data_IF_932089696885
#
_entry.id   IF_932089696885
#
_cell.length_a   1.000
_cell.length_b   1.000
_cell.length_c   1.000
_cell.angle_alpha   90.00
_cell.angle_beta   90.00
_cell.angle_gamma   90.00
#
_symmetry.space_group_name_H-M   'P 1'
#
loop_
_entity.id
_entity.type
_entity.pdbx_description
1 polymer ?
#
# COMPACT_ATOMS: atom_id res chain seq x y z
N UNK A 1 48.07 36.25 -5.01
CA UNK A 1 48.64 37.73 -4.64
C UNK A 1 48.81 38.17 -3.10
N UNK A 2 49.26 38.23 -2.40
CA UNK A 2 49.15 39.05 -0.75
C UNK A 2 47.62 38.26 -0.12
N UNK A 3 47.38 37.44 0.54
CA UNK A 3 47.91 36.84 1.94
C UNK A 3 47.93 38.01 3.20
N UNK A 4 47.05 38.18 4.41
CA UNK A 4 47.38 38.17 5.67
C UNK A 4 45.83 38.50 6.54
N UNK A 5 45.53 38.08 7.39
CA UNK A 5 45.94 37.52 8.74
C UNK A 5 46.03 38.23 10.10
N UNK A 6 45.17 38.13 11.19
CA UNK A 6 45.62 37.65 12.65
C UNK A 6 44.22 37.73 13.27
N UNK A 7 43.44 37.28 14.01
CA UNK A 7 43.67 36.98 15.35
C UNK A 7 42.93 37.95 16.60
N UNK A 8 42.15 37.74 17.58
CA UNK A 8 41.71 36.30 18.06
C UNK A 8 41.40 36.44 19.74
N UNK A 9 40.92 36.09 20.66
CA UNK A 9 40.61 36.33 21.51
C UNK A 9 39.08 37.08 22.21
N UNK A 10 38.23 36.98 23.08
CA UNK A 10 37.81 36.02 23.71
C UNK A 10 36.03 36.68 24.46
N UNK A 11 35.46 35.92 25.03
CA UNK A 11 34.91 35.90 26.01
C UNK A 11 33.91 36.91 26.62
N UNK A 12 32.56 37.12 26.91
CA UNK A 12 32.37 37.56 28.22
C UNK A 12 31.41 38.48 28.31
N UNK A 13 29.78 37.88 28.86
CA UNK A 13 28.99 38.57 29.83
C UNK A 13 27.60 39.40 28.91
N UNK A 14 26.50 39.41 29.60
CA UNK A 14 25.57 40.09 29.40
C UNK A 14 24.14 40.28 28.50
N UNK A 15 23.85 39.35 28.65
CA UNK A 15 21.99 38.95 28.41
C UNK A 15 21.43 39.44 29.56
N UNK A 16 21.40 41.01 29.20
CA UNK A 16 20.23 42.11 29.91
C UNK A 16 20.33 43.28 29.44
N UNK A 17 19.31 43.57 28.13
CA UNK A 17 19.08 45.09 27.99
C UNK A 17 18.15 45.08 26.70
N UNK A 18 17.38 44.25 26.47
CA UNK A 18 16.15 44.47 25.68
C UNK A 18 15.13 44.07 25.76
N UNK A 19 14.19 44.90 27.17
CA UNK A 19 13.08 44.89 28.17
C UNK A 19 12.87 46.27 28.39
N UNK A 20 12.48 46.70 27.59
CA UNK A 20 12.14 48.25 27.53
C UNK A 20 11.09 48.49 26.34
N UNK A 21 10.23 47.88 26.14
CA UNK A 21 8.95 49.25 24.87
C UNK A 21 8.52 47.74 24.58
N UNK A 22 7.57 47.56 24.91
CA UNK A 22 5.78 47.43 24.70
C UNK A 22 4.83 47.26 26.24
N UNK A 23 4.94 47.76 26.78
CA UNK A 23 4.15 47.96 28.06
C UNK A 23 3.06 49.09 28.00
N UNK A 24 2.13 48.57 27.03
CA UNK A 24 0.63 49.54 27.36
C UNK A 24 0.06 48.78 26.43
N UNK A 25 -1.16 47.88 26.48
CA UNK A 25 -2.09 47.53 26.35
C UNK A 25 -3.20 45.80 26.67
N UNK A 26 -3.70 46.36 27.68
CA UNK A 26 -4.79 44.61 27.98
C UNK A 26 -4.58 44.57 29.46
N UNK A 27 -4.84 45.65 30.24
CA UNK A 27 -5.16 45.44 32.13
C UNK A 27 -6.88 44.97 31.19
N UNK A 28 -7.86 43.70 31.47
CA UNK A 28 -8.68 42.92 32.59
C UNK A 28 -8.49 41.94 32.48
N UNK A 29 -7.87 41.39 33.47
CA UNK A 29 -8.11 39.67 34.04
C UNK A 29 -8.93 40.18 34.85
N UNK A 30 -10.05 39.32 34.18
CA UNK A 30 -11.33 38.56 35.21
C UNK A 30 -10.97 38.04 36.68
N UNK A 31 -11.40 38.30 37.40
CA UNK A 31 -11.90 38.20 39.11
C UNK A 31 -11.95 36.53 39.18
N UNK A 32 -12.04 35.98 37.70
CA UNK A 32 -12.63 34.52 37.55
C UNK A 32 -11.16 33.64 37.62
N UNK A 33 -10.11 33.89 37.02
CA UNK A 33 -8.95 33.22 36.66
C UNK A 33 -7.50 33.48 37.74
N UNK A 34 -7.72 34.19 38.29
CA UNK A 34 -6.82 34.21 39.85
C UNK A 34 -7.83 33.43 40.83
N UNK A 35 -8.83 33.41 40.70
CA UNK A 35 -9.09 32.65 42.00
C UNK A 35 -9.65 30.89 41.18
N UNK A 36 -9.45 31.12 40.62
CA UNK A 36 -9.02 29.31 39.57
C UNK A 36 -7.51 29.43 39.72
N UNK A 37 -7.08 29.57 39.54
CA UNK A 37 -5.15 29.66 40.05
C UNK A 37 -5.06 29.28 41.59
N UNK A 38 -5.56 29.97 42.47
CA UNK A 38 -5.70 29.91 43.97
C UNK A 38 -6.52 28.57 44.23
N UNK A 39 -7.18 27.81 43.59
CA UNK A 39 -7.91 26.31 43.58
C UNK A 39 -6.83 25.47 43.14
N UNK A 40 -6.26 25.27 42.10
CA UNK A 40 -5.02 24.66 41.54
C UNK A 40 -4.41 24.31 42.00
N UNK A 41 -3.24 25.47 42.89
CA UNK A 41 -2.51 25.89 43.46
C UNK A 41 -2.61 24.68 44.86
N UNK A 42 -4.12 25.22 45.62
CA UNK A 42 -4.48 24.47 47.00
C UNK A 42 -4.31 23.14 46.28
N UNK A 43 -4.76 22.69 45.34
CA UNK A 43 -5.48 21.41 45.28
C UNK A 43 -4.00 20.26 44.23
N UNK A 44 -2.80 20.88 43.96
CA UNK A 44 -1.98 20.50 43.89
C UNK A 44 -0.92 20.49 45.37
N UNK A 45 -1.14 21.18 46.05
CA UNK A 45 -0.81 21.43 47.47
C UNK A 45 -1.06 20.04 47.95
N UNK A 46 -2.75 19.97 48.47
CA UNK A 46 -3.18 18.75 48.85
C UNK A 46 -3.16 17.76 48.04
N UNK A 47 -2.72 17.49 47.18
CA UNK A 47 -2.21 16.23 46.09
C UNK A 47 -0.58 15.94 46.19
N UNK A 48 0.58 16.55 46.50
CA UNK A 48 1.51 16.29 46.89
C UNK A 48 1.87 16.25 48.79
N UNK A 49 0.76 16.71 49.13
CA UNK A 49 0.79 16.24 51.15
C UNK A 49 -0.03 14.75 50.98
N UNK A 50 -0.55 14.56 50.22
CA UNK A 50 -1.57 13.28 50.43
C UNK A 50 -0.15 12.20 49.80
N UNK A 51 -0.08 12.62 48.96
CA UNK A 51 1.75 11.69 48.23
C UNK A 51 2.08 11.25 49.06
N UNK A 52 3.15 12.62 50.29
CA UNK A 52 4.00 12.12 51.22
C UNK A 52 3.43 11.53 52.30
N UNK A 53 2.30 11.47 52.44
CA UNK A 53 1.94 10.88 53.46
C UNK A 53 1.42 9.15 52.92
N UNK A 54 0.71 9.18 51.85
CA UNK A 54 0.87 7.46 51.16
C UNK A 54 2.59 6.90 51.15
N UNK A 55 3.44 7.70 50.83
CA UNK A 55 4.90 7.42 50.30
C UNK A 55 5.27 7.15 52.19
N UNK A 56 5.14 7.44 53.32
CA UNK A 56 5.23 7.15 54.29
C UNK A 56 4.32 6.09 54.83
N UNK A 57 2.99 5.81 54.59
CA UNK A 57 2.20 4.56 55.01
C UNK A 57 2.73 3.46 54.29
N UNK A 58 2.95 3.36 52.97
CA UNK A 58 4.23 2.73 52.16
C UNK A 58 5.08 2.18 52.52
N UNK A 59 6.38 2.94 53.09
CA UNK A 59 7.40 2.74 53.53
C UNK A 59 7.26 2.55 55.44
N UNK A 60 5.74 2.54 55.98
CA UNK A 60 5.86 1.83 57.36
C UNK A 60 5.18 0.29 57.27
N UNK A 61 4.53 0.07 56.19
CA UNK A 61 4.22 -1.42 55.68
C UNK A 61 4.82 -2.51 55.35
N UNK A 62 6.25 -1.65 54.67
CA UNK A 62 7.05 -2.44 54.10
C UNK A 62 8.60 -2.67 55.19
N UNK A 63 8.40 -2.14 56.79
CA UNK A 63 9.22 -2.37 57.50
C UNK A 63 8.27 -3.28 58.59
N UNK A 64 7.28 -3.44 58.43
CA UNK A 64 6.42 -4.17 59.19
C UNK A 64 6.59 -5.98 58.67
N UNK A 65 7.10 -5.99 57.34
CA UNK A 65 7.07 -7.00 56.68
C UNK A 65 8.72 -7.79 56.23
N UNK A 66 9.02 -8.02 57.69
CA UNK A 66 10.27 -8.49 57.54
C UNK A 66 10.66 -10.26 58.21
N UNK A 67 11.13 -11.20 57.81
CA UNK A 67 10.66 -12.39 57.51
C UNK A 67 10.88 -13.16 58.88
N UNK A 68 10.17 -14.00 59.63
CA UNK A 68 10.32 -14.77 60.74
C UNK A 68 10.51 -16.20 59.34
N UNK A 69 11.96 -16.96 59.66
CA UNK A 69 12.69 -17.84 59.06
C UNK A 69 11.24 -19.40 59.71
N UNK A 70 11.52 -20.14 58.85
CA UNK A 70 11.33 -21.68 58.45
C UNK A 70 11.08 -22.51 57.03
N UNK A 71 12.06 -23.32 56.54
CA UNK A 71 11.71 -24.49 56.03
C UNK A 71 11.34 -24.29 54.80
N UNK A 72 12.41 -25.14 53.49
CA UNK A 72 12.67 -25.80 52.07
C UNK A 72 11.25 -26.78 52.13
N UNK A 73 10.41 -26.67 50.74
CA UNK A 73 10.73 -27.46 49.56
C UNK A 73 9.96 -26.74 48.19
N UNK A 74 9.53 -27.24 47.05
CA UNK A 74 10.65 -27.18 45.59
C UNK A 74 9.39 -26.20 44.97
N UNK A 75 10.28 -25.64 43.59
CA UNK A 75 9.56 -24.99 42.80
C UNK A 75 8.52 -25.01 42.34
N UNK A 76 7.56 -24.04 42.00
CA UNK A 76 6.37 -23.73 41.29
C UNK A 76 6.45 -22.06 41.81
N UNK A 77 6.06 -21.54 40.38
CA UNK A 77 5.89 -19.94 40.18
C UNK A 77 4.48 -19.56 40.21
N UNK A 78 4.20 -18.96 41.79
CA UNK A 78 2.44 -18.46 42.36
C UNK A 78 2.80 -17.23 42.27
N UNK A 79 2.00 -16.44 41.67
CA UNK A 79 1.46 -15.40 42.58
C UNK A 79 0.26 -14.67 43.43
N UNK A 80 0.59 -13.98 44.35
CA UNK A 80 0.12 -13.42 45.11
C UNK A 80 -1.10 -12.97 44.93
N UNK A 81 -2.39 -13.46 44.71
CA UNK A 81 -3.31 -12.25 44.70
C UNK A 81 -4.08 -11.79 45.88
N UNK A 82 -4.28 -10.30 46.28
CA UNK A 82 -4.51 -9.94 47.31
C UNK A 82 -5.80 -9.16 47.22
N UNK A 83 -6.49 -9.73 47.98
CA UNK A 83 -8.44 -9.40 47.61
C UNK A 83 -8.77 -8.68 49.05
N UNK A 84 -9.20 -7.73 48.67
CA UNK A 84 -10.09 -6.85 49.81
C UNK A 84 -11.41 -6.88 49.91
N UNK A 85 -12.27 -6.87 51.28
CA UNK A 85 -13.55 -6.82 51.16
C UNK A 85 -13.71 -5.69 52.03
N UNK A 86 -12.60 -4.84 52.23
CA UNK A 86 -13.41 -3.70 53.78
C UNK A 86 -12.80 -4.00 54.99
N UNK A 87 -12.66 -5.31 55.46
CA UNK A 87 -11.86 -5.23 56.89
C UNK A 87 -10.97 -6.25 57.24
N UNK A 88 -10.66 -7.24 55.93
CA UNK A 88 -9.20 -8.00 56.25
C UNK A 88 -8.66 -9.01 55.23
N UNK A 89 -7.30 -8.79 55.28
CA UNK A 89 -6.63 -9.57 53.75
C UNK A 89 -6.42 -10.26 53.68
N UNK A 90 -6.99 -11.54 53.12
CA UNK A 90 -6.33 -12.87 52.85
C UNK A 90 -5.84 -13.43 51.59
N UNK A 91 -4.48 -13.58 51.81
CA UNK A 91 -3.44 -14.15 51.05
C UNK A 91 -3.94 -15.57 50.58
N UNK A 92 -4.44 -15.67 49.41
CA UNK A 92 -4.91 -16.90 49.22
C UNK A 92 -3.60 -17.29 47.38
N UNK A 93 -2.73 -18.57 47.84
CA UNK A 93 -1.79 -19.00 47.08
C UNK A 93 -2.85 -19.19 45.82
N UNK A 94 -3.48 -18.54 44.59
CA UNK A 94 -4.29 -19.24 43.57
C UNK A 94 -3.03 -19.87 42.29
N UNK A 95 -3.27 -20.63 41.91
CA UNK A 95 -2.69 -21.38 40.79
C UNK A 95 -2.40 -20.56 39.97
N UNK A 96 -1.65 -20.24 39.17
CA UNK A 96 -1.96 -19.52 37.52
C UNK A 96 -2.59 -20.69 36.87
N UNK A 97 -3.51 -20.71 36.30
CA UNK A 97 -3.62 -21.70 35.24
C UNK A 97 -2.90 -20.74 34.00
N UNK A 98 -1.80 -21.31 33.61
CA UNK A 98 -1.04 -20.74 32.57
C UNK A 98 -2.14 -21.08 31.75
N UNK A 99 -2.66 -20.17 31.03
CA UNK A 99 -3.63 -19.92 29.59
C UNK A 99 -2.81 -20.71 29.06
N UNK A 100 -3.21 -21.52 28.58
CA UNK A 100 -2.68 -22.55 27.45
C UNK A 100 -2.16 -21.61 26.57
N UNK A 101 -0.77 -21.77 25.90
CA UNK A 101 -0.03 -20.82 24.68
C UNK A 101 -1.45 -21.91 23.80
N UNK A 102 -1.86 -19.97 23.41
CA UNK A 102 -2.60 -19.87 21.95
C UNK A 102 -2.00 -21.45 20.98
N UNK A 103 -2.24 -22.18 21.15
CA UNK A 103 -1.75 -23.18 19.85
C UNK A 103 -2.94 -23.07 18.88
N UNK A 104 -2.29 -22.59 17.94
CA UNK A 104 -3.65 -22.61 16.69
C UNK A 104 -3.67 -24.17 16.46
N UNK A 105 -4.80 -25.19 17.27
CA UNK A 105 -4.97 -26.67 16.72
C UNK A 105 -5.55 -26.43 15.46
N UNK A 106 -4.89 -27.49 14.27
CA UNK A 106 -5.44 -27.51 13.28
C UNK A 106 -6.90 -28.56 13.83
N UNK A 107 -8.00 -27.51 13.15
CA UNK A 107 -9.48 -28.72 13.24
C UNK A 107 -9.40 -29.09 11.20
N UNK A 108 -9.15 -30.06 11.59
CA UNK A 108 -9.83 -31.55 10.39
C UNK A 108 -8.42 -31.95 10.15
N UNK A 109 -8.00 -33.05 9.14
CA UNK A 109 -6.92 -33.59 9.11
C UNK A 109 -6.26 -33.34 7.59
N UNK A 110 -7.04 -32.54 6.94
CA UNK A 110 -6.31 -32.05 5.38
C UNK A 110 -6.19 -30.52 5.72
N UNK A 111 -6.35 -29.19 6.78
CA UNK A 111 -6.21 -28.30 6.51
C UNK A 111 -4.62 -27.98 6.05
N UNK A 112 -4.08 -27.77 5.21
CA UNK A 112 -2.48 -26.79 5.10
C UNK A 112 -2.70 -25.07 5.05
N UNK A 113 -2.20 -24.89 6.82
CA UNK A 113 -2.18 -23.57 6.85
C UNK A 113 -0.72 -22.89 6.51
N UNK A 114 -0.39 -21.73 5.61
CA UNK A 114 0.47 -20.98 5.57
C UNK A 114 0.83 -19.65 5.92
N UNK A 115 1.21 -18.93 6.94
CA UNK A 115 1.76 -17.51 7.36
C UNK A 115 2.81 -16.94 6.91
N UNK A 116 2.53 -15.89 6.08
CA UNK A 116 3.30 -15.52 5.33
C UNK A 116 3.23 -13.96 5.16
N UNK A 117 4.17 -13.25 4.12
CA UNK A 117 4.19 -11.85 4.49
C UNK A 117 5.07 -11.23 3.28
N UNK A 118 4.93 -9.78 3.40
CA UNK A 118 6.27 -9.30 3.01
C UNK A 118 6.30 -7.92 3.19
N UNK A 119 7.84 -7.18 3.09
CA UNK A 119 7.64 -5.75 3.54
C UNK A 119 8.13 -5.25 2.26
N UNK A 120 8.38 -3.91 2.11
CA UNK A 120 8.91 -3.12 0.90
C UNK A 120 9.54 -1.61 1.67
N UNK A 121 10.50 -1.55 1.69
CA UNK A 121 10.51 -0.44 2.30
C UNK A 121 11.56 0.89 0.91
N UNK A 122 10.92 1.54 0.73
CA UNK A 122 11.56 2.36 -0.53
C UNK A 122 12.46 3.58 0.01
N UNK A 123 13.27 4.41 -0.32
CA UNK A 123 14.12 5.44 -0.14
C UNK A 123 13.91 6.38 -1.70
N UNK A 124 13.52 7.42 -1.55
CA UNK A 124 12.73 8.02 -3.02
C UNK A 124 13.83 9.53 -2.54
N UNK A 125 14.13 9.86 -3.66
CA UNK A 125 14.90 10.98 -3.56
C UNK A 125 14.98 12.35 -5.51
N UNK A 126 14.87 13.16 -5.03
CA UNK A 126 14.21 14.14 -6.01
C UNK A 126 13.02 14.43 -6.46
N UNK A 127 12.82 14.39 -7.79
CA UNK A 127 11.08 14.77 -7.66
C UNK A 127 10.51 13.61 -7.34
N UNK A 128 9.78 13.29 -6.04
CA UNK A 128 9.65 11.76 -5.98
C UNK A 128 7.89 11.90 -6.65
N UNK A 129 7.78 10.71 -6.73
CA UNK A 129 7.01 10.31 -7.66
C UNK A 129 6.01 11.10 -8.95
N UNK A 130 6.81 12.18 -9.27
CA UNK A 130 6.33 13.01 -10.38
C UNK A 130 6.21 12.09 -11.80
N UNK A 131 6.78 11.05 -11.80
CA UNK A 131 6.44 9.49 -12.98
C UNK A 131 5.19 9.57 -12.85
N UNK A 132 3.83 9.69 -11.56
CA UNK A 132 2.32 9.29 -11.37
C UNK A 132 1.78 10.80 -11.73
N UNK A 133 2.49 11.68 -12.29
CA UNK A 133 1.76 13.12 -11.99
C UNK A 133 1.95 13.91 -11.08
N UNK A 134 2.46 13.49 -9.80
CA UNK A 134 2.99 14.60 -8.47
C UNK A 134 4.11 15.42 -9.17
N UNK A 135 3.25 16.89 -9.35
CA UNK A 135 4.50 17.70 -8.97
C UNK A 135 3.67 18.95 -8.99
N UNK A 136 4.09 20.48 -8.93
CA UNK A 136 3.27 21.56 -8.31
C UNK A 136 2.96 21.31 -7.36
N UNK A 137 1.55 21.59 -6.72
CA UNK A 137 1.03 21.54 -5.78
C UNK A 137 1.03 20.32 -4.70
N UNK A 138 1.06 18.93 -5.70
CA UNK A 138 1.43 17.80 -5.23
C UNK A 138 2.49 17.37 -5.04
N UNK A 139 3.33 18.24 -5.64
CA UNK A 139 5.14 17.49 -5.08
C UNK A 139 4.95 16.93 -4.22
N UNK A 140 5.62 15.45 -3.46
CA UNK A 140 6.45 15.23 -2.75
C UNK A 140 7.82 15.75 -2.51
N UNK A 141 8.47 15.34 -1.42
CA UNK A 141 10.09 15.39 -0.84
C UNK A 141 10.54 14.37 -0.41
N UNK A 142 11.62 13.93 -0.68
CA UNK A 142 12.54 13.12 -0.70
C UNK A 142 12.18 12.28 0.41
N UNK A 143 12.11 11.25 1.14
CA UNK A 143 11.68 10.33 2.00
C UNK A 143 12.24 8.73 2.13
N UNK A 144 12.12 8.18 3.18
CA UNK A 144 12.27 6.71 3.43
C UNK A 144 10.32 6.73 3.87
N UNK A 145 10.00 5.47 3.12
CA UNK A 145 8.73 5.14 3.38
C UNK A 145 8.52 3.68 3.27
N UNK A 146 7.59 3.29 4.31
CA UNK A 146 6.99 1.52 4.02
C UNK A 146 5.89 1.92 2.79
N UNK A 147 6.35 1.22 1.89
CA UNK A 147 5.45 1.19 0.97
C UNK A 147 4.41 0.14 1.03
N UNK A 148 5.00 -0.94 1.57
CA UNK A 148 3.87 -2.33 1.52
C UNK A 148 4.61 -3.26 2.49
N UNK A 149 3.28 -3.10 3.51
CA UNK A 149 3.72 -4.11 4.88
C UNK A 149 3.12 -5.06 4.68
N UNK A 150 2.79 -6.56 3.90
CA UNK A 150 1.55 -7.20 3.95
C UNK A 150 1.65 -8.86 4.99
N UNK A 151 0.82 -8.88 5.78
CA UNK A 151 0.76 -9.76 6.58
C UNK A 151 -0.86 -11.12 5.46
N UNK A 152 -0.44 -12.07 4.92
CA UNK A 152 -1.14 -12.87 4.60
C UNK A 152 -1.14 -14.31 5.46
N UNK A 153 -2.34 -15.11 5.20
CA UNK A 153 -3.18 -16.52 5.79
C UNK A 153 -3.55 -17.28 4.52
N UNK A 154 -2.74 -18.07 4.02
CA UNK A 154 -3.53 -19.16 2.92
C UNK A 154 -3.41 -20.82 3.40
N UNK A 155 -3.99 -20.90 2.91
CA UNK A 155 -4.44 -22.05 2.75
C UNK A 155 -5.53 -23.39 1.71
N UNK A 156 -5.11 -24.80 2.07
CA UNK A 156 -6.20 -25.39 1.17
C UNK A 156 -6.83 -26.37 2.45
N UNK A 157 -7.84 -26.50 2.00
CA UNK A 157 -8.93 -27.44 2.28
C UNK A 157 -10.14 -28.31 1.74
N UNK A 158 -9.95 -29.75 2.03
CA UNK A 158 -10.40 -30.52 1.56
C UNK A 158 -10.43 -31.00 0.01
N UNK A 159 -9.40 -30.74 -0.10
CA UNK A 159 -8.59 -30.84 -1.59
C UNK A 159 -8.96 -29.70 -2.58
N UNK A 160 -9.58 -29.44 -2.28
CA UNK A 160 -10.55 -28.75 -3.68
C UNK A 160 -11.02 -26.77 -3.14
N UNK A 161 -10.44 -26.38 -2.31
CA UNK A 161 -10.58 -25.14 -1.59
C UNK A 161 -9.73 -24.66 -1.05
N UNK A 162 -8.85 -23.55 -1.91
CA UNK A 162 -7.80 -22.46 -1.72
C UNK A 162 -8.33 -21.59 -0.97
N UNK A 163 -8.17 -20.74 -0.30
CA UNK A 163 -8.36 -19.47 0.38
C UNK A 163 -7.16 -18.66 0.72
N UNK A 164 -7.39 -17.58 1.02
CA UNK A 164 -6.14 -16.19 1.23
C UNK A 164 -6.85 -15.37 1.80
N UNK A 165 -6.02 -14.87 2.90
CA UNK A 165 -6.12 -13.78 3.52
C UNK A 165 -5.27 -13.08 4.07
N UNK A 166 -5.48 -11.57 3.17
CA UNK A 166 -3.93 -10.39 3.35
C UNK A 166 -5.14 -9.05 3.55
N UNK A 167 -3.66 -9.03 4.02
CA UNK A 167 -3.88 -7.53 4.80
C UNK A 167 -2.63 -6.30 4.62
N UNK A 168 -2.86 -4.97 4.16
CA UNK A 168 -1.80 -4.36 4.22
C UNK A 168 -1.53 -2.99 5.13
N UNK A 169 -0.42 -3.24 6.12
CA UNK A 169 -0.21 -2.05 7.34
C UNK A 169 0.06 -0.57 6.35
N UNK A 170 -1.05 0.23 6.09
CA UNK A 170 -0.89 1.32 5.35
C UNK A 170 -0.69 2.34 5.99
N UNK A 171 0.25 3.09 5.87
CA UNK A 171 0.99 4.48 6.53
C UNK A 171 0.56 5.95 5.61
N UNK A 172 -0.30 6.46 6.75
CA UNK A 172 -0.73 7.78 6.38
C UNK A 172 0.24 8.72 6.39
N UNK A 173 0.28 9.78 5.14
CA UNK A 173 1.38 10.54 4.47
C UNK A 173 1.66 11.88 5.48
N UNK A 174 0.75 11.72 6.81
CA UNK A 174 0.74 12.70 7.94
C UNK A 174 0.42 14.06 7.47
N UNK A 175 -0.15 14.29 6.42
CA UNK A 175 -1.32 15.54 6.13
C UNK A 175 -2.90 15.49 6.23
N UNK A 176 -3.34 14.72 6.35
CA UNK A 176 -4.95 14.05 6.43
C UNK A 176 -4.75 13.51 8.20
N UNK A 177 -5.44 13.71 9.20
CA UNK A 177 -6.04 13.43 10.57
C UNK A 177 -6.15 11.18 10.25
N UNK A 178 -6.03 10.84 9.24
CA UNK A 178 -5.89 9.79 9.24
C UNK A 178 -5.34 8.44 9.52
N UNK A 179 -5.96 7.60 10.55
CA UNK A 179 -4.76 6.63 11.06
C UNK A 179 -4.54 5.83 10.15
N UNK A 180 -2.80 5.31 10.65
CA UNK A 180 -2.32 3.90 10.13
C UNK A 180 -3.54 2.82 9.73
N UNK A 181 -3.52 2.90 9.02
CA UNK A 181 -5.04 1.53 8.69
C UNK A 181 -4.48 0.20 8.31
N UNK A 182 -5.29 -0.50 8.71
CA UNK A 182 -5.20 -1.91 7.77
C UNK A 182 -6.24 -2.38 7.09
N UNK A 183 -5.68 -2.70 6.02
CA UNK A 183 -6.75 -2.78 4.96
C UNK A 183 -6.75 -4.37 4.62
N UNK A 184 -8.18 -4.30 4.40
CA UNK A 184 -7.91 -5.95 3.41
C UNK A 184 -7.44 -5.88 1.54
N UNK A 185 -6.85 -6.37 1.38
CA UNK A 185 -6.04 -6.31 -0.25
C UNK A 185 -6.47 -7.87 -0.40
N UNK A 186 -6.39 -9.20 -0.45
CA UNK A 186 -6.94 -10.24 -0.71
C UNK A 186 -7.60 -11.41 0.32
N UNK A 187 -8.59 -10.98 -0.24
CA UNK A 187 -10.03 -11.80 0.47
C UNK A 187 -10.95 -12.79 0.10
N UNK A 188 -10.70 -13.66 -0.69
CA UNK A 188 -11.10 -15.16 -0.98
C UNK A 188 -11.27 -16.16 -0.95
N UNK A 189 -12.15 -17.27 -1.52
CA UNK A 189 -11.87 -18.50 -1.54
C UNK A 189 -11.98 -19.06 -3.07
N UNK A 190 -11.39 -20.18 -3.44
CA UNK A 190 -11.45 -20.34 -4.79
C UNK A 190 -11.43 -22.00 -4.84
N UNK A 191 -12.52 -22.54 -5.34
CA UNK A 191 -12.86 -23.58 -5.56
C UNK A 191 -12.11 -24.12 -6.84
N UNK A 192 -11.68 -24.95 -6.50
CA UNK A 192 -10.60 -25.76 -7.79
C UNK A 192 -10.67 -26.93 -8.16
N UNK A 193 -11.65 -27.83 -8.02
CA UNK A 193 -12.55 -29.29 -8.33
C UNK A 193 -12.02 -29.43 -9.90
N UNK A 194 -12.02 -28.52 -10.95
CA UNK A 194 -11.75 -29.04 -12.47
C UNK A 194 -10.51 -27.68 -12.93
N UNK A 195 -9.69 -27.90 -13.18
CA UNK A 195 -8.69 -27.24 -13.68
C UNK A 195 -9.05 -26.75 -15.13
N UNK A 196 -10.22 -27.31 -15.48
CA UNK A 196 -10.97 -26.25 -16.66
C UNK A 196 -12.02 -25.41 -16.42
N UNK A 197 -12.49 -25.53 -14.90
CA UNK A 197 -13.28 -24.09 -14.60
C UNK A 197 -13.37 -24.26 -13.26
N UNK A 198 -12.69 -23.50 -12.98
CA UNK A 198 -12.81 -23.03 -10.93
C UNK A 198 -13.72 -21.44 -10.59
N UNK A 199 -13.84 -21.87 -9.59
CA UNK A 199 -15.01 -20.50 -8.94
C UNK A 199 -14.11 -19.89 -7.71
N UNK A 200 -13.79 -18.56 -8.40
CA UNK A 200 -13.52 -17.94 -7.27
C UNK A 200 -14.53 -16.68 -6.57
N UNK A 201 -14.50 -16.54 -5.27
CA UNK A 201 -15.46 -15.42 -4.70
C UNK A 201 -14.81 -14.53 -3.47
N UNK A 202 -14.88 -13.46 -3.47
CA UNK A 202 -14.33 -12.45 -2.73
C UNK A 202 -14.11 -11.41 -3.27
N UNK A 203 -12.51 -10.86 -2.62
CA UNK A 203 -12.18 -9.80 -2.98
C UNK A 203 -10.35 -9.70 -3.50
N UNK A 204 -9.64 -9.67 -4.53
CA UNK A 204 -8.84 -9.66 -4.97
C UNK A 204 -8.61 -8.90 -6.67
N UNK A 205 -7.37 -8.87 -7.29
CA UNK A 205 -7.57 -8.23 -8.02
C UNK A 205 -8.08 -8.67 -9.46
N UNK A 206 -8.74 -7.59 -10.11
CA UNK A 206 -9.41 -8.18 -11.24
C UNK A 206 -8.48 -8.59 -12.24
N UNK A 207 -9.55 -9.40 -13.51
CA UNK A 207 -8.41 -10.35 -13.95
C UNK A 207 -7.93 -8.96 -15.33
N UNK A 208 -7.74 -8.43 -15.16
CA UNK A 208 -7.39 -7.06 -16.55
C UNK A 208 -6.39 -6.46 -16.23
N UNK A 209 -5.15 -6.68 -17.29
CA UNK A 209 -3.80 -6.14 -17.77
C UNK A 209 -2.94 -6.90 -16.94
N UNK A 210 -1.63 -7.30 -17.35
CA UNK A 210 -0.69 -8.00 -17.34
C UNK A 210 0.12 -7.09 -15.95
N UNK A 211 0.44 -6.21 -16.31
CA UNK A 211 1.33 -5.70 -14.93
C UNK A 211 0.24 -6.08 -13.45
N UNK A 212 -0.81 -5.51 -13.92
CA UNK A 212 -1.80 -5.41 -12.73
C UNK A 212 -1.99 -6.81 -12.06
N UNK A 213 -2.53 -8.16 -12.59
CA UNK A 213 -2.85 -9.40 -12.33
C UNK A 213 -0.96 -9.65 -11.93
N UNK A 214 -0.16 -9.04 -12.43
CA UNK A 214 1.61 -9.83 -11.76
C UNK A 214 1.87 -9.16 -10.26
N UNK A 215 2.30 -10.46 -9.46
CA UNK A 215 2.81 -9.88 -7.92
C UNK A 215 3.18 -9.03 -7.57
N UNK A 216 2.93 -7.91 -6.87
CA UNK A 216 3.88 -6.94 -6.68
C UNK A 216 4.92 -7.40 -6.36
N UNK A 217 5.47 -8.45 -5.78
CA UNK A 217 6.55 -9.08 -5.28
C UNK A 217 7.74 -8.97 -6.30
N UNK A 218 7.14 -9.60 -7.78
CA UNK A 218 7.51 -9.86 -8.74
C UNK A 218 8.37 -8.50 -9.92
N UNK A 219 7.45 -8.08 -9.73
CA UNK A 219 7.68 -6.78 -10.62
C UNK A 219 9.20 -6.52 -11.38
N UNK A 220 9.63 -6.34 -11.92
CA UNK A 220 11.21 -5.88 -12.55
C UNK A 220 10.93 -4.35 -12.14
N UNK A 221 10.48 -3.14 -12.07
CA UNK A 221 10.31 -1.67 -11.66
C UNK A 221 10.23 -2.22 -10.18
N UNK A 222 10.82 -0.83 -9.54
CA UNK A 222 9.97 -1.05 -8.09
C UNK A 222 7.88 -0.45 -8.11
N UNK A 223 7.96 0.51 -9.27
CA UNK A 223 6.44 0.72 -8.92
C UNK A 223 5.43 -0.14 -10.52
N UNK A 224 4.46 0.38 -10.32
CA UNK A 224 4.12 -0.14 -11.70
C UNK A 224 3.82 1.09 -12.90
N UNK A 225 3.75 0.66 -13.91
CA UNK A 225 3.83 1.93 -14.68
C UNK A 225 2.27 3.31 -14.96
N UNK A 226 2.27 3.83 -15.64
CA UNK A 226 1.58 4.47 -15.54
C UNK A 226 -0.07 4.22 -15.92
N UNK A 227 -0.20 3.83 -17.50
CA UNK A 227 -1.53 3.22 -17.57
C UNK A 227 -1.76 2.24 -17.05
N UNK A 228 -1.31 1.07 -16.48
CA UNK A 228 -1.53 0.21 -15.47
C UNK A 228 -2.54 0.88 -14.40
N UNK A 229 -1.25 1.85 -13.75
CA UNK A 229 -2.26 2.56 -12.27
C UNK A 229 -2.96 3.82 -12.34
N UNK A 230 -3.52 3.87 -14.12
CA UNK A 230 -4.69 5.18 -14.37
C UNK A 230 -6.25 3.86 -15.19
N UNK A 231 -5.44 2.74 -15.49
CA UNK A 231 -6.87 2.04 -16.48
C UNK A 231 -7.03 0.93 -15.91
N UNK A 232 -6.31 0.26 -15.30
CA UNK A 232 -6.93 -1.12 -14.24
C UNK A 232 -7.92 -0.97 -13.68
N UNK A 233 -9.21 -1.77 -12.76
CA UNK A 233 -9.49 -1.61 -11.99
C UNK A 233 -9.23 -2.15 -10.68
N UNK A 234 -7.92 -2.48 -10.60
CA UNK A 234 -7.70 -2.85 -9.05
C UNK A 234 -7.89 -3.64 -9.07
N UNK A 235 -8.39 -3.75 -7.36
CA UNK A 235 -8.70 -4.94 -6.39
C UNK A 235 -10.34 -4.87 -6.56
N UNK A 236 -11.16 -5.99 -6.29
CA UNK A 236 -12.89 -5.94 -6.63
C UNK A 236 -13.05 -7.05 -6.05
N UNK A 237 -14.28 -6.67 -5.19
CA UNK A 237 -15.39 -7.55 -4.36
C UNK A 237 -16.30 -8.08 -5.55
N UNK A 238 -16.29 -9.85 -5.67
CA UNK A 238 -17.07 -10.25 -7.13
C UNK A 238 -16.94 -11.72 -6.92
N UNK A 239 -17.01 -12.36 -8.32
CA UNK A 239 -17.24 -14.04 -8.54
C UNK A 239 -16.67 -13.88 -9.85
N UNK A 240 -15.63 -14.88 -10.02
CA UNK A 240 -15.12 -15.40 -11.25
C UNK A 240 -15.51 -16.49 -11.65
N UNK A 241 -15.38 -17.14 -12.69
CA UNK A 241 -15.01 -18.63 -13.44
C UNK A 241 -13.63 -18.26 -14.01
N UNK A 242 -12.76 -19.53 -13.60
CA UNK A 242 -11.79 -19.52 -14.97
C UNK A 242 -11.21 -20.78 -14.92
N UNK A 243 -10.47 -20.72 -15.90
CA UNK A 243 -9.84 -22.51 -15.93
C UNK A 243 -8.68 -22.29 -17.31
N UNK A 244 -8.24 -24.29 -17.21
CA UNK A 244 -7.25 -24.01 -18.62
C UNK A 244 -7.65 -25.66 -19.10
N UNK A 245 -8.87 -25.04 -19.99
CA UNK A 245 -9.08 -25.80 -20.58
C UNK A 245 -8.64 -27.16 -21.26
N UNK A 246 -7.59 -26.85 -21.71
CA UNK A 246 -6.68 -28.04 -22.60
C UNK A 246 -5.60 -29.06 -21.20
N UNK A 247 -5.97 -28.29 -20.08
CA UNK A 247 -4.97 -28.76 -19.16
C UNK A 247 -5.30 -30.72 -18.94
N UNK A 248 -6.47 -31.03 -19.15
CA UNK A 248 -7.08 -32.43 -18.54
C UNK A 248 -6.67 -33.38 -20.67
N UNK A 249 -6.98 -32.46 -21.71
CA UNK A 249 -6.75 -33.06 -22.59
C UNK A 249 -5.39 -33.41 -23.20
N UNK A 250 -4.28 -31.78 -23.14
CA UNK A 250 -2.93 -31.97 -23.05
C UNK A 250 -2.28 -31.42 -22.01
N UNK A 251 -1.84 -32.14 -21.30
CA UNK A 251 -1.43 -31.67 -19.83
C UNK A 251 -0.10 -31.00 -19.97
N UNK A 252 1.01 -31.29 -21.10
CA UNK A 252 2.10 -30.57 -21.40
C UNK A 252 1.58 -29.06 -21.68
N UNK A 253 0.86 -29.21 -22.21
CA UNK A 253 0.33 -27.56 -23.02
C UNK A 253 -1.00 -26.84 -22.05
N UNK A 254 -1.06 -27.47 -20.81
CA UNK A 254 -2.24 -26.83 -20.32
C UNK A 254 -2.27 -25.53 -20.10
N UNK A 255 -1.52 -24.61 -20.46
CA UNK A 255 -1.09 -22.92 -20.41
C UNK A 255 -1.26 -22.72 -21.54
N UNK A 256 -1.54 -23.32 -22.31
CA UNK A 256 -1.85 -23.05 -23.58
C UNK A 256 -2.77 -21.77 -24.21
N UNK A 257 -3.84 -22.13 -23.19
CA UNK A 257 -5.20 -21.70 -23.04
C UNK A 257 -5.64 -21.25 -21.53
N UNK A 258 -5.97 -20.04 -21.58
CA UNK A 258 -6.48 -19.80 -20.36
C UNK A 258 -7.36 -18.40 -19.89
N UNK A 259 -8.45 -18.49 -19.49
CA UNK A 259 -9.99 -17.97 -19.38
C UNK A 259 -10.29 -17.20 -18.06
N UNK A 260 -10.53 -16.13 -17.78
CA UNK A 260 -11.17 -15.64 -17.27
C UNK A 260 -12.13 -14.57 -17.23
N UNK A 261 -13.48 -15.27 -17.26
CA UNK A 261 -14.96 -14.20 -16.69
C UNK A 261 -15.19 -14.10 -15.18
N UNK A 262 -15.63 -12.73 -14.76
CA UNK A 262 -15.69 -11.68 -13.89
C UNK A 262 -16.86 -10.99 -13.66
N UNK A 263 -17.88 -10.90 -12.30
CA UNK A 263 -18.50 -9.94 -12.36
C UNK A 263 -18.16 -9.71 -10.59
N UNK A 264 -18.46 -8.20 -11.07
CA UNK A 264 -17.89 -7.34 -9.60
C UNK A 264 -18.53 -6.02 -9.18
N UNK A 265 -18.48 -5.89 -8.19
CA UNK A 265 -19.11 -4.61 -7.91
C UNK A 265 -18.74 -3.25 -8.64
N UNK A 266 -17.51 -2.74 -8.88
CA UNK A 266 -17.04 -2.13 -9.71
C UNK A 266 -16.48 -1.24 -8.85
N UNK A 267 -16.78 -0.67 -7.35
CA UNK A 267 -16.50 0.56 -6.55
C UNK A 267 -15.18 0.15 -5.97
N UNK A 268 -14.16 -0.87 -6.31
CA UNK A 268 -12.98 -1.23 -5.99
C UNK A 268 -12.89 -1.81 -4.32
N UNK A 269 -11.15 -1.92 -3.73
CA UNK A 269 -11.41 -2.90 -2.72
C UNK A 269 -12.05 -2.31 -1.45
N UNK A 270 -12.53 -3.35 -0.65
CA UNK A 270 -13.13 -2.82 0.78
C UNK A 270 -14.28 -1.80 0.86
N UNK A 271 -14.65 -1.84 -0.51
CA UNK A 271 -16.39 -1.23 -0.36
C UNK A 271 -16.79 -2.49 -0.82
N UNK A 272 -18.18 -2.56 -0.02
CA UNK A 272 -19.14 -3.97 0.15
C UNK A 272 -20.34 -3.14 -0.44
N UNK A 273 -20.50 -1.94 -0.78
CA UNK A 273 -22.11 -1.31 -1.15
C UNK A 273 -21.32 -1.24 -2.87
N UNK A 274 -22.39 -2.34 -3.31
CA UNK A 274 -23.16 -1.36 -4.79
C UNK A 274 -23.71 -0.24 -4.72
N UNK A 275 -23.07 0.91 -5.91
CA UNK A 275 -23.40 2.29 -5.73
C UNK A 275 -24.58 2.36 -7.07
N UNK A 276 -25.03 1.40 -7.66
CA UNK A 276 -25.76 1.79 -8.43
C UNK A 276 -26.81 0.44 -9.27
N UNK A 277 -27.22 -0.86 -8.46
CA UNK A 277 -27.15 -2.29 -8.67
C UNK A 277 -26.79 -2.53 -10.02
N UNK A 278 -25.60 -2.10 -10.75
CA UNK A 278 -25.15 -2.55 -11.95
C UNK A 278 -24.01 -3.05 -11.56
N UNK A 279 -23.26 -4.25 -12.11
CA UNK A 279 -21.56 -4.92 -12.21
C UNK A 279 -21.12 -4.35 -12.98
N UNK A 280 -19.48 -4.28 -12.31
CA UNK A 280 -18.54 -4.56 -13.27
C UNK A 280 -18.59 -5.67 -14.42
N UNK A 281 -18.08 -6.25 -15.30
CA UNK A 281 -18.11 -7.12 -16.13
C UNK A 281 -16.32 -7.44 -16.63
N UNK A 282 -15.93 -8.22 -16.44
CA UNK A 282 -14.34 -8.20 -16.75
C UNK A 282 -14.00 -9.44 -17.17
N UNK A 283 -13.05 -9.72 -18.76
CA UNK A 283 -12.93 -11.33 -19.31
C UNK A 283 -11.64 -10.64 -19.77
N UNK A 284 -10.88 -11.95 -19.54
CA UNK A 284 -9.60 -12.17 -20.05
C UNK A 284 -9.15 -13.68 -20.86
N UNK A 285 -8.09 -13.52 -21.52
CA UNK A 285 -7.95 -14.35 -22.50
C UNK A 285 -6.16 -14.74 -22.56
N UNK A 286 -5.47 -15.76 -21.81
CA UNK A 286 -4.12 -15.81 -21.97
C UNK A 286 -3.59 -17.16 -22.98
N UNK A 287 -2.58 -16.95 -23.55
CA UNK A 287 -2.12 -17.91 -24.15
C UNK A 287 -0.70 -18.08 -24.06
N UNK A 288 -0.19 -19.22 -23.78
CA UNK A 288 1.53 -20.03 -23.96
C UNK A 288 1.87 -20.17 -25.13
N UNK A 289 2.73 -19.69 -25.72
CA UNK A 289 3.20 -20.07 -26.91
C UNK A 289 4.76 -20.53 -27.19
N UNK A 290 5.28 -21.03 -27.68
CA UNK A 290 6.44 -21.42 -27.88
C UNK A 290 7.21 -21.92 -26.98
N UNK A 291 6.48 -22.30 -26.13
CA UNK A 291 7.33 -23.02 -24.70
C UNK A 291 8.51 -24.40 -25.31
N UNK A 292 9.82 -23.43 -24.53
CA UNK A 292 11.02 -24.42 -24.53
C UNK A 292 11.42 -24.40 -26.08
N UNK A 293 11.02 -23.77 -27.19
CA UNK A 293 11.04 -23.41 -28.30
C UNK A 293 12.67 -22.81 -28.47
N UNK A 294 12.67 -21.94 -27.85
CA UNK A 294 14.01 -20.95 -27.80
C UNK A 294 15.23 -20.88 -26.49
N UNK A 295 15.03 -22.32 -26.30
CA UNK A 295 16.11 -22.86 -25.17
C UNK A 295 15.09 -23.32 -23.80
N UNK A 296 15.51 -24.04 -23.37
CA UNK A 296 14.33 -24.37 -22.22
C UNK A 296 14.69 -23.42 -20.77
N UNK A 297 13.04 -23.11 -20.69
CA UNK A 297 12.73 -21.93 -20.47
C UNK A 297 11.88 -21.11 -20.70
N UNK A 298 12.42 -20.54 -22.09
CA UNK A 298 11.54 -19.86 -23.31
C UNK A 298 10.63 -19.72 -23.68
N UNK A 299 9.09 -18.65 -23.74
CA UNK A 299 7.92 -18.74 -24.13
C UNK A 299 7.35 -17.45 -24.32
N UNK A 300 6.63 -17.57 -24.74
CA UNK A 300 5.74 -16.49 -25.54
C UNK A 300 4.33 -16.46 -24.79
N UNK A 301 4.28 -15.45 -24.19
CA UNK A 301 2.58 -15.25 -23.34
C UNK A 301 1.76 -14.02 -24.06
N UNK A 302 0.73 -14.11 -24.36
CA UNK A 302 0.04 -13.13 -25.37
C UNK A 302 -1.37 -13.16 -24.06
N UNK A 303 -1.50 -11.98 -24.03
CA UNK A 303 -2.68 -11.69 -23.23
C UNK A 303 -4.18 -10.94 -23.79
N UNK A 304 -5.19 -10.61 -23.37
CA UNK A 304 -5.98 -9.63 -23.79
C UNK A 304 -7.36 -10.09 -23.27
N UNK A 305 -7.28 -8.48 -22.77
CA UNK A 305 -8.33 -7.84 -21.92
C UNK A 305 -10.02 -7.49 -22.17
N UNK A 306 -11.32 -7.50 -21.77
CA UNK A 306 -11.74 -6.59 -21.37
C UNK A 306 -12.40 -6.08 -20.17
N UNK A 307 -13.35 -5.12 -20.26
CA UNK A 307 -14.02 -4.44 -19.14
C UNK A 307 -14.84 -3.68 -19.46
N UNK A 308 -16.27 -4.40 -19.03
CA UNK A 308 -17.10 -2.78 -18.83
C UNK A 308 -18.43 -2.46 -18.03
N UNK A 309 -17.99 -1.35 -17.16
CA UNK A 309 -18.94 -0.82 -15.52
C UNK A 309 -19.28 0.17 -16.30
N UNK A 310 -20.42 0.35 -15.52
CA UNK A 310 -21.39 1.34 -15.02
C UNK A 310 -21.44 2.10 -13.64
N UNK A 311 -20.65 2.96 -13.43
CA UNK A 311 -20.40 3.49 -12.00
C UNK A 311 -21.27 4.36 -11.74
N UNK A 312 -21.76 5.23 -10.41
CA UNK A 312 -22.50 6.37 -10.13
C UNK A 312 -20.90 7.62 -9.70
N UNK A 313 -21.80 8.53 -9.36
CA UNK A 313 -21.31 9.55 -8.93
C UNK A 313 -20.25 9.41 -7.03
N UNK A 314 -19.23 9.75 -7.19
CA UNK A 314 -18.17 9.15 -6.07
C UNK A 314 -17.62 8.34 -6.23
N UNK A 315 -17.58 7.62 -7.47
CA UNK A 315 -16.51 6.05 -7.35
C UNK A 315 -15.47 6.70 -8.13
N UNK A 316 -14.03 5.84 -7.76
CA UNK A 316 -12.61 6.32 -8.13
C UNK A 316 -12.37 5.48 -8.59
N UNK A 317 -11.98 5.58 -10.02
CA UNK A 317 -11.52 4.78 -11.14
C UNK A 317 -10.42 4.82 -11.64
N UNK A 318 -9.73 5.33 -11.05
CA UNK A 318 -8.52 5.50 -11.26
C UNK A 318 -7.28 5.35 -9.47
N UNK A 319 -7.07 3.93 -9.40
CA UNK A 319 -6.73 3.46 -7.67
C UNK A 319 -5.12 3.93 -7.52
N UNK A 320 -4.73 4.67 -8.54
CA UNK A 320 -3.02 4.84 -8.25
C UNK A 320 -2.88 6.31 -8.44
N UNK A 321 -4.49 7.30 -8.45
CA UNK A 321 -4.30 8.50 -8.03
C UNK A 321 -3.23 9.18 -9.27
N UNK A 322 -3.85 9.00 -10.50
CA UNK A 322 -2.63 9.54 -11.60
C UNK A 322 -3.95 9.30 -12.87
N UNK A 323 -4.63 9.95 -12.73
CA UNK A 323 -5.74 10.20 -14.16
C UNK A 323 -6.34 11.35 -14.33
N UNK A 324 -7.07 12.02 -13.35
CA UNK A 324 -7.57 13.26 -13.23
C UNK A 324 -6.86 14.57 -13.55
N UNK A 325 -6.37 15.35 -14.71
CA UNK A 325 -5.54 15.97 -15.20
C UNK A 325 -5.94 17.34 -14.38
N UNK A 326 -4.81 18.05 -13.17
CA UNK A 326 -5.48 19.21 -12.09
C UNK A 326 -5.12 20.77 -13.70
N UNK A 327 -5.22 22.01 -13.22
CA UNK A 327 -5.31 22.95 -13.56
C UNK A 327 -3.81 23.19 -14.01
N UNK A 328 -2.59 22.82 -13.56
CA UNK A 328 -1.23 22.56 -13.66
C UNK A 328 -0.83 21.67 -13.98
N UNK A 329 -1.28 20.52 -14.89
CA UNK A 329 -0.93 19.64 -15.26
C UNK A 329 -0.40 18.52 -14.07
N UNK A 330 -0.60 18.82 -13.18
CA UNK A 330 -0.89 17.47 -12.14
C UNK A 330 -1.55 16.65 -12.05
N UNK A 331 -1.53 15.17 -12.17
CA UNK A 331 -2.65 14.55 -12.18
C UNK A 331 -2.98 13.94 -10.50
N UNK A 332 -3.84 13.52 -10.65
CA UNK A 332 -4.68 13.11 -9.06
C UNK A 332 -5.58 12.16 -9.31
N UNK A 333 -6.42 11.75 -8.40
CA UNK A 333 -7.49 10.44 -8.54
C UNK A 333 -8.85 11.18 -9.28
N UNK A 334 -9.26 10.11 -10.41
CA UNK A 334 -10.79 10.41 -11.13
C UNK A 334 -11.48 10.03 -10.38
N UNK A 335 -11.89 10.92 -9.10
CA UNK A 335 -13.85 10.54 -8.70
C UNK A 335 -14.75 10.83 -9.87
N UNK A 336 -15.34 10.06 -10.41
CA UNK A 336 -16.74 10.13 -10.87
C UNK A 336 -17.53 11.69 -10.51
N UNK A 337 -17.52 12.25 -11.47
CA UNK A 337 -18.15 13.60 -10.95
C UNK A 337 -19.64 13.85 -11.20
N UNK A 338 -20.07 12.43 -11.97
CA UNK A 338 -21.45 12.33 -12.26
C UNK A 338 -21.47 10.55 -12.55
N UNK A 339 -22.70 10.49 -12.86
CA UNK A 339 -23.17 8.56 -13.20
C UNK A 339 -22.27 8.99 -14.60
N UNK A 340 -21.62 7.79 -14.58
CA UNK A 340 -21.10 7.03 -16.53
C UNK A 340 -21.08 5.32 -16.53
N UNK A 341 -20.74 5.70 -18.00
CA UNK A 341 -20.43 3.95 -18.08
C UNK A 341 -18.79 4.12 -18.82
N UNK A 342 -18.01 3.03 -18.37
CA UNK A 342 -17.22 2.57 -19.09
C UNK A 342 -16.78 1.46 -20.09
N UNK A 343 -15.79 1.63 -21.09
CA UNK A 343 -15.33 0.20 -21.54
C UNK A 343 -13.66 0.55 -21.64
N UNK A 344 -13.51 -0.51 -21.45
CA UNK A 344 -11.95 -0.34 -21.41
C UNK A 344 -11.25 -2.12 -21.97
N UNK A 345 -10.47 -1.97 -22.67
CA UNK A 345 -9.47 -2.82 -23.49
C UNK A 345 -8.22 -3.14 -23.00
N UNK A 346 -7.55 -3.90 -23.32
CA UNK A 346 -5.95 -4.02 -23.04
C UNK A 346 -5.15 -5.26 -24.11
N UNK A 347 -4.32 -5.30 -24.81
CA UNK A 347 -3.40 -6.37 -25.09
C UNK A 347 -2.33 -6.07 -24.37
N UNK A 348 -1.45 -7.70 -24.51
CA UNK A 348 -0.25 -7.60 -23.63
C UNK A 348 0.45 -8.88 -24.39
N UNK A 349 1.81 -8.93 -23.83
CA UNK A 349 2.63 -10.12 -24.07
C UNK A 349 3.95 -9.76 -23.65
N UNK A 350 4.20 -11.02 -23.65
CA UNK A 350 5.62 -11.31 -22.13
C UNK A 350 6.50 -12.35 -22.96
N UNK A 351 7.63 -12.11 -23.89
CA UNK A 351 8.25 -13.13 -24.41
C UNK A 351 9.56 -13.25 -23.53
N UNK A 352 10.06 -14.16 -23.32
CA UNK A 352 11.20 -14.63 -22.74
C UNK A 352 12.22 -16.01 -23.14
N UNK A 353 13.26 -15.46 -23.40
CA UNK A 353 14.40 -16.05 -24.27
C UNK A 353 15.58 -15.76 -23.11
N UNK A 354 16.41 -17.29 -22.59
CA UNK A 354 17.34 -17.38 -21.92
C UNK A 354 17.02 -16.18 -20.84
N UNK A 355 18.16 -15.76 -20.67
CA UNK A 355 18.57 -14.73 -20.03
C UNK A 355 17.75 -13.20 -19.97
N UNK A 356 17.12 -13.02 -21.05
CA UNK A 356 16.13 -11.62 -21.54
C UNK A 356 14.68 -12.09 -21.59
N UNK A 357 13.75 -11.17 -21.39
CA UNK A 357 12.63 -10.81 -20.99
C UNK A 357 12.18 -9.42 -21.47
N UNK A 358 11.04 -9.61 -22.43
CA UNK A 358 10.36 -8.38 -23.03
C UNK A 358 9.31 -8.68 -22.33
N UNK A 359 8.56 -7.83 -22.23
CA UNK A 359 7.14 -7.20 -21.88
C UNK A 359 6.53 -6.30 -22.39
N UNK A 360 5.20 -6.59 -22.78
CA UNK A 360 4.90 -4.84 -23.56
C UNK A 360 3.16 -4.98 -23.10
N UNK A 361 2.20 -4.12 -22.79
CA UNK A 361 1.37 -3.53 -23.14
C UNK A 361 0.94 -2.39 -23.09
N UNK A 362 -0.30 -2.55 -23.94
CA UNK A 362 -1.12 -1.07 -24.60
C UNK A 362 -2.83 -1.55 -22.97
N UNK A 363 -3.26 -0.20 -22.94
CA UNK A 363 -4.74 -0.24 -22.11
C UNK A 363 -4.96 0.76 -22.60
N UNK A 364 -6.64 0.89 -22.99
CA UNK A 364 -7.39 1.96 -23.17
C UNK A 364 -8.77 2.10 -22.42
N UNK A 365 -9.25 2.92 -22.25
CA UNK A 365 -10.27 3.14 -21.44
C UNK A 365 -11.12 4.10 -21.87
N UNK A 366 -12.93 4.35 -21.99
CA UNK A 366 -13.29 5.35 -22.60
C UNK A 366 -14.25 5.29 -21.61
N UNK A 367 -14.50 6.79 -21.19
CA UNK A 367 -14.99 6.89 -20.01
C UNK A 367 -16.33 8.15 -20.85
N UNK A 368 -17.50 7.37 -20.74
CA UNK A 368 -18.94 8.29 -21.01
C UNK A 368 -19.93 8.15 -20.31
N UNK A 369 -20.38 9.44 -19.77
CA UNK A 369 -21.03 10.42 -18.95
C UNK A 369 -22.80 9.82 -19.13
N UNK A 370 -23.53 9.61 -17.94
CA UNK A 370 -24.70 8.82 -18.51
C UNK A 370 -25.78 10.04 -17.79
N UNK A 371 -26.77 10.28 -18.39
CA UNK A 371 -28.06 11.40 -17.80
C UNK A 371 -28.42 9.78 -16.52
N UNK A 372 -29.13 9.97 -15.39
CA UNK A 372 -29.73 9.44 -14.73
C UNK A 372 -30.87 10.12 -14.04
N UNK A 373 -32.11 9.70 -14.34
CA UNK A 373 -33.34 10.16 -13.70
C UNK A 373 -33.83 11.65 -14.17
N UNK A 374 -33.26 11.91 -15.90
CA UNK A 374 -33.33 13.12 -16.23
C UNK A 374 -32.56 14.31 -16.00
N UNK A 375 -31.26 14.22 -14.68
CA UNK A 375 -30.17 14.82 -14.47
C UNK A 375 -29.47 15.05 -15.62
N UNK A 376 -28.90 15.75 -16.81
CA UNK A 376 -28.11 15.33 -17.80
C UNK A 376 -26.79 15.54 -16.67
N UNK A 377 -25.29 14.73 -17.48
CA UNK A 377 -24.27 15.11 -16.81
C UNK A 377 -23.16 15.85 -16.52
N UNK A 378 -22.28 16.26 -15.57
CA UNK A 378 -22.04 17.24 -15.32
C UNK A 378 -20.47 17.67 -15.56
N UNK A 379 -19.82 16.33 -16.49
CA UNK A 379 -18.27 16.28 -17.41
C UNK A 379 -18.96 15.57 -18.61
N UNK A 380 -17.86 16.44 -19.74
CA UNK A 380 -17.39 15.32 -20.63
C UNK A 380 -16.71 13.95 -20.74
N UNK A 381 -17.34 13.39 -21.50
CA UNK A 381 -16.74 11.97 -21.94
C UNK A 381 -15.08 12.46 -22.47
N UNK A 382 -14.45 10.97 -21.89
CA UNK A 382 -12.78 11.42 -22.34
C UNK A 382 -12.59 10.02 -22.89
N UNK A 383 -11.37 9.08 -23.52
CA UNK A 383 -10.67 8.38 -23.65
C UNK A 383 -9.07 8.64 -23.29
N UNK A 384 -8.62 7.52 -22.61
CA UNK A 384 -7.76 7.28 -21.29
C UNK A 384 -7.22 6.45 -22.10
N UNK A 385 -5.85 6.24 -22.71
CA UNK A 385 -4.90 5.27 -23.14
C UNK A 385 -3.41 5.45 -23.06
N UNK A 386 -3.01 4.11 -22.85
CA UNK A 386 -1.44 4.43 -22.88
C UNK A 386 -0.78 2.93 -23.14
N UNK A 387 0.89 2.81 -23.01
CA UNK A 387 1.75 2.15 -22.97
C UNK A 387 2.64 1.80 -21.99
N UNK A 388 3.27 0.67 -21.79
CA UNK A 388 4.67 0.66 -21.45
C UNK A 388 5.25 -0.87 -22.50
N UNK A 389 6.32 -0.26 -22.31
CA UNK A 389 7.40 -1.53 -23.32
C UNK A 389 8.96 -1.70 -21.81
N UNK A 390 8.85 -3.14 -21.43
CA UNK A 390 9.63 -3.08 -20.07
C UNK A 390 10.96 -4.13 -20.78
N UNK A 391 12.10 -4.40 -20.84
CA UNK A 391 13.38 -4.84 -21.10
C UNK A 391 14.08 -5.18 -19.97
N UNK A 392 13.93 -6.96 -19.74
CA UNK A 392 14.97 -7.45 -18.67
C UNK A 392 15.95 -8.02 -19.06
N UNK A 393 17.17 -7.95 -18.12
CA UNK A 393 18.67 -8.50 -18.98
C UNK A 393 19.15 -9.29 -17.86
N UNK A 394 19.20 -10.14 -17.37
CA UNK A 394 20.51 -10.89 -16.30
C UNK A 394 22.03 -10.97 -16.36
N UNK A 395 22.26 -9.74 -16.29
CA UNK A 395 23.77 -9.48 -16.25
C UNK A 395 24.52 -10.88 -15.47
N UNK A 396 23.77 -11.26 -14.52
CA UNK A 396 24.32 -12.32 -13.81
C UNK A 396 23.14 -13.55 -13.70
N UNK A 397 23.39 -14.72 -14.01
CA UNK A 397 21.96 -15.22 -13.91
C UNK A 397 21.53 -15.43 -12.34
N UNK A 398 20.46 -15.05 -12.41
CA UNK A 398 19.35 -15.09 -11.23
C UNK A 398 19.90 -14.58 -10.03
N UNK A 399 20.36 -13.29 -9.93
CA UNK A 399 21.62 -12.80 -9.26
C UNK A 399 21.30 -10.88 -9.42
N UNK A 400 21.91 -10.69 -10.93
CA UNK A 400 21.60 -9.99 -11.16
C UNK A 400 21.32 -9.26 -12.33
N UNK A 401 19.75 -8.38 -12.52
CA UNK A 401 19.05 -7.85 -13.53
C UNK A 401 19.49 -6.52 -13.86
N UNK A 402 19.59 -6.10 -14.90
CA UNK A 402 19.42 -4.70 -15.31
C UNK A 402 17.67 -4.68 -15.99
N UNK A 403 17.14 -3.70 -16.12
CA UNK A 403 15.76 -3.72 -16.31
C UNK A 403 15.80 -2.00 -17.21
N UNK A 404 15.17 -1.96 -18.35
CA UNK A 404 15.15 -0.89 -19.00
C UNK A 404 13.52 -0.77 -18.96
N UNK A 405 12.73 0.16 -18.77
CA UNK A 405 10.78 0.25 -18.88
C UNK A 405 10.85 1.51 -19.57
N UNK A 406 9.79 1.68 -20.81
CA UNK A 406 9.21 3.16 -21.14
C UNK A 406 7.98 3.29 -21.14
N UNK A 407 7.44 3.82 -20.71
CA UNK A 407 6.02 4.28 -20.42
C UNK A 407 5.28 5.76 -20.99
N UNK A 408 3.77 5.85 -21.44
CA UNK A 408 3.10 6.66 -21.76
C UNK A 408 1.64 6.33 -21.20
N UNK A 409 1.42 7.51 -20.64
CA UNK A 409 -0.30 7.48 -20.50
C UNK A 409 -0.48 9.19 -20.80
N UNK A 410 -1.94 8.77 -21.66
CA UNK A 410 -2.83 10.03 -22.10
C UNK A 410 -3.52 9.50 -21.03
N UNK A 411 -4.03 10.55 -20.56
CA UNK A 411 -5.20 11.43 -19.94
C UNK A 411 -6.81 11.41 -20.47
N UNK A 412 -6.21 12.07 -21.56
CA UNK A 412 -7.07 12.20 -22.38
C UNK A 412 -8.35 13.40 -22.29
N UNK A 413 -8.14 14.18 -20.86
CA UNK A 413 -9.34 15.11 -20.41
C UNK A 413 -8.54 16.49 -20.86
N UNK A 414 -7.55 16.78 -21.39
CA UNK A 414 -6.77 18.37 -22.13
C UNK A 414 -6.18 17.92 -23.00
N UNK A 415 -5.74 19.29 -23.98
CA UNK A 415 -4.76 19.62 -24.88
C UNK A 415 -3.52 18.88 -24.49
N UNK A 416 -2.82 18.49 -25.20
CA UNK A 416 -1.77 17.84 -24.95
C UNK A 416 -1.52 17.41 -23.29
N UNK A 417 -2.10 16.48 -22.36
CA UNK A 417 -1.83 16.25 -21.42
C UNK A 417 -1.55 14.81 -20.92
N UNK A 418 -0.26 14.75 -22.23
CA UNK A 418 0.58 13.17 -22.35
C UNK A 418 1.39 13.51 -20.96
N UNK A 419 2.27 12.40 -20.54
CA UNK A 419 2.58 12.07 -19.52
C UNK A 419 4.33 10.99 -20.12
N UNK A 420 5.06 10.89 -20.14
CA UNK A 420 5.96 10.09 -20.88
C UNK A 420 6.92 9.55 -19.89
N UNK A 421 6.94 8.47 -19.93
CA UNK A 421 8.76 8.35 -18.62
C UNK A 421 9.21 7.03 -18.86
N UNK A 422 10.67 7.42 -19.04
CA UNK A 422 12.00 6.18 -18.87
C UNK A 422 12.19 6.00 -17.90
N UNK A 423 12.53 4.38 -17.27
CA UNK A 423 13.08 3.84 -16.08
C UNK A 423 14.55 3.34 -16.71
N UNK A 424 15.25 3.14 -15.71
CA UNK A 424 16.68 2.42 -16.33
C UNK A 424 16.82 1.99 -14.38
N UNK A 425 17.24 0.50 -14.46
CA UNK A 425 16.53 -0.25 -13.28
C UNK A 425 17.98 -0.94 -12.47
N UNK A 426 18.28 -1.66 -11.61
CA UNK A 426 19.32 -2.60 -11.18
C UNK A 426 18.51 -3.49 -10.19
N UNK A 427 18.25 -4.79 -10.64
CA UNK A 427 18.11 -6.16 -9.38
C UNK A 427 19.08 -6.74 -9.21
N UNK A 428 19.29 -6.76 -7.54
CA UNK A 428 20.01 -7.57 -7.25
C UNK A 428 19.44 -8.73 -6.28
N UNK A 429 19.48 -9.54 -6.66
CA UNK A 429 18.24 -10.68 -5.99
C UNK A 429 19.60 -11.72 -4.95
N UNK A 430 19.34 -11.56 -3.90
CA UNK A 430 19.89 -12.38 -3.06
C UNK A 430 19.05 -13.66 -2.81
N UNK A 431 18.40 -13.76 -2.66
CA UNK A 431 17.36 -14.89 -2.15
C UNK A 431 16.06 -15.03 -3.32
N UNK A 432 16.28 -14.93 -4.66
CA UNK A 432 15.14 -14.69 -5.67
C UNK A 432 14.49 -13.58 -5.23
N UNK A 433 13.35 -13.45 -5.20
CA UNK A 433 11.96 -12.34 -5.04
C UNK A 433 12.18 -12.19 -3.57
N UNK A 434 12.21 -13.47 -2.55
CA UNK A 434 12.08 -13.46 -1.26
C UNK A 434 13.23 -12.36 -0.60
N UNK A 435 14.34 -12.32 -1.07
CA UNK A 435 15.10 -11.02 -0.56
C UNK A 435 15.81 -10.58 -1.85
N UNK A 436 15.08 -9.40 -2.23
CA UNK A 436 16.68 -8.29 -2.81
C UNK A 436 16.31 -6.68 -3.19
N UNK A 437 17.43 -6.29 -3.61
CA UNK A 437 17.78 -4.87 -3.59
C UNK A 437 17.66 -4.69 -4.79
N UNK A 438 16.65 -3.13 -5.11
CA UNK A 438 16.42 -2.78 -5.96
C UNK A 438 16.65 -0.90 -6.33
N UNK A 439 17.07 -0.55 -7.67
CA UNK A 439 17.25 0.81 -7.79
C UNK A 439 16.78 1.13 -8.91
N UNK A 440 16.12 2.07 -9.18
CA UNK A 440 15.62 2.64 -10.48
C UNK A 440 16.00 4.12 -9.91
N UNK A 441 15.95 4.79 -11.38
CA UNK A 441 16.06 6.16 -12.04
C UNK A 441 15.29 6.16 -12.67
N UNK A 442 14.47 7.30 -12.62
CA UNK A 442 13.36 7.72 -14.26
C UNK A 442 13.53 8.72 -14.12
N UNK A 443 13.41 9.27 -15.64
CA UNK A 443 12.83 10.58 -15.94
C UNK A 443 11.86 10.83 -16.87
N UNK A 444 10.96 11.55 -16.44
CA UNK A 444 9.70 11.64 -16.82
C UNK A 444 9.57 13.02 -17.39
N UNK A 445 8.45 13.13 -18.59
CA UNK A 445 8.17 14.54 -19.20
C UNK A 445 6.71 14.36 -19.43
N UNK A 446 6.31 15.74 -19.04
CA UNK A 446 4.79 16.35 -19.27
C UNK A 446 4.49 17.46 -20.18
N UNK A 447 3.59 16.70 -21.29
CA UNK A 447 3.47 17.66 -22.56
C UNK A 447 2.70 18.50 -22.29
N UNK A 448 1.88 18.85 -21.37
CA UNK A 448 1.40 19.51 -20.77
C UNK A 448 1.74 21.05 -20.47
N UNK A 449 3.08 20.61 -19.39
CA UNK A 449 3.78 21.89 -18.94
C UNK A 449 4.64 22.30 -20.07
N UNK A 450 5.46 21.34 -21.23
CA UNK A 450 5.74 21.47 -22.26
C UNK A 450 4.92 22.55 -22.85
N UNK A 451 3.56 22.30 -23.30
CA UNK A 451 3.08 23.45 -24.10
C UNK A 451 2.65 24.54 -23.22
N UNK A 452 2.60 24.83 -21.55
CA UNK A 452 2.37 25.73 -20.77
C UNK A 452 3.41 25.80 -19.47
N UNK A 453 4.33 26.56 -19.82
CA UNK A 453 5.87 26.92 -19.25
C UNK A 453 5.17 27.50 -18.40
N UNK A 454 4.33 28.31 -18.20
CA UNK A 454 3.88 28.98 -17.25
C UNK A 454 3.62 28.35 -15.57
N UNK A 455 3.59 26.68 -15.93
CA UNK A 455 3.33 25.97 -14.40
C UNK A 455 4.90 25.52 -14.24
N UNK A 456 5.89 25.89 -14.94
CA UNK A 456 7.47 25.97 -14.23
C UNK A 456 7.84 24.59 -15.46
N UNK A 457 8.60 23.78 -14.97
CA UNK A 457 9.23 22.35 -15.48
C UNK A 457 8.61 21.61 -15.77
N UNK A 458 8.76 20.70 -17.13
CA UNK A 458 8.12 19.87 -17.86
C UNK A 458 8.75 18.54 -17.41
N UNK A 459 10.34 18.58 -17.51
CA UNK A 459 10.77 17.36 -17.15
C UNK A 459 10.96 16.98 -15.64
N UNK A 460 10.86 15.63 -15.40
CA UNK A 460 11.47 15.58 -13.75
C UNK A 460 12.75 14.27 -13.98
N UNK A 461 13.08 14.27 -12.55
CA UNK A 461 14.23 13.01 -12.35
C UNK A 461 13.72 12.55 -10.72
N UNK A 462 13.79 11.49 -10.71
CA UNK A 462 13.77 10.27 -9.20
C UNK A 462 14.29 9.29 -9.39
N UNK A 463 15.26 9.05 -8.04
CA UNK A 463 15.70 8.07 -7.52
C UNK A 463 15.18 7.26 -6.84
N UNK A 464 14.60 5.94 -6.85
CA UNK A 464 13.99 5.02 -5.73
C UNK A 464 14.79 3.92 -5.70
N UNK A 465 15.11 3.52 -4.31
CA UNK A 465 15.65 2.45 -3.99
C UNK A 465 14.73 1.56 -2.98
N UNK A 466 14.55 0.17 -3.18
CA UNK A 466 13.95 -0.24 -2.48
C UNK A 466 15.20 -1.87 -1.85
N UNK A 467 14.37 -2.02 -0.40
CA UNK A 467 14.44 -3.35 0.03
C UNK A 467 13.38 -4.26 -0.10
N UNK A 468 13.22 -5.11 -0.34
CA UNK A 468 12.13 -6.45 -0.18
C UNK A 468 12.89 -7.24 0.51
N UNK A 469 11.43 -7.94 1.46
CA UNK A 469 11.52 -8.89 1.95
C UNK A 469 10.30 -9.55 2.15
N UNK A 470 10.50 -11.06 1.76
CA UNK A 470 8.99 -12.32 1.79
C UNK A 470 9.68 -12.90 3.07
N UNK A 471 8.70 -13.43 3.76
CA UNK A 471 8.17 -14.39 4.84
C UNK A 471 7.27 -15.37 4.95
#
# INVERSE_FOLDING_TARGET
MFIKKFVLRAAGASLAAIAFLTAQQLRAESSSDTARLEKLERAVELLQKQNAELKAEVSSLKKHAAPSAVAAVPEGKTKTQVTYDGKTYVEKAVVEEEKPPVYVQQRGPELKLVLGGFIQMNFEDGDVSAFEGRFGQNALKDRFRLRRARINLTGDFAEQFDFKLEGDFENSDGLNASRTAFEATDIFINWHQFPWAQIKMGQWKAPFGLEQTTPDTTLYTIERTLPTGAITPERQVGIQLWGKPLATVWPDHADLLTYYAGIFNGNGRNITNNDNNNFMYVSRLESTLFKDVFGKGSFLKLGADILNSRDDKGTNISQSLNLLVNSDGSLSPFVLPGADERTAWSVDAWLKMGPFDLIGEFLQERVHPRTVNGVPPDFDGFTTDGFYVTGGYFLIPKKLQAVVQWQYLNPGQKGNDGISSIVGGLNYYIRGDDLKLMVNYIHTWSDFREANPEFGQDDFNEVIGRVQVMF
#
